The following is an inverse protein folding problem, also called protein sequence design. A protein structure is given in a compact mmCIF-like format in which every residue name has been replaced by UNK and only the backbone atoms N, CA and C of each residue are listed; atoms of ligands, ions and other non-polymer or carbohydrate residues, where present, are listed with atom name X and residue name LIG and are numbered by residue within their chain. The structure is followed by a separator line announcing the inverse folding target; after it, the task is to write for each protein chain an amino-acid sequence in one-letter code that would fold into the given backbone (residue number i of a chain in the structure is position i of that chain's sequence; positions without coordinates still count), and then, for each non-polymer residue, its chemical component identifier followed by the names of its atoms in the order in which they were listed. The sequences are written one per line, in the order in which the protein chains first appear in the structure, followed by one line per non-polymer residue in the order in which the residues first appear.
data_IF_294972096896
#
_entry.id   IF_294972096896
#
_cell.length_a   1.000
_cell.length_b   1.000
_cell.length_c   1.000
_cell.angle_alpha   90.00
_cell.angle_beta   90.00
_cell.angle_gamma   90.00
#
_symmetry.space_group_name_H-M   'P 1'
#
loop_
_entity.id
_entity.type
_entity.pdbx_description
1 polymer ?
#
# COMPACT_ATOMS: atom_id res chain seq x y z
N UNK A 1 -3.26 -5.19 -27.48
CA UNK A 1 -2.73 -6.15 -26.61
C UNK A 1 -3.78 -6.56 -25.61
N UNK A 2 -4.84 -7.52 -25.78
CA UNK A 2 -5.69 -8.16 -24.67
C UNK A 2 -5.74 -9.66 -24.83
N UNK A 3 -4.54 -10.34 -24.72
CA UNK A 3 -4.62 -11.45 -24.82
C UNK A 3 -4.32 -12.59 -23.31
N UNK A 4 -3.62 -11.26 -22.06
CA UNK A 4 -3.21 -11.78 -21.00
C UNK A 4 -4.28 -11.54 -20.06
N UNK A 5 -5.32 -10.58 -19.34
CA UNK A 5 -6.04 -10.06 -18.57
C UNK A 5 -6.65 -11.09 -18.00
N UNK A 6 -7.04 -11.97 -19.14
CA UNK A 6 -7.89 -13.22 -18.51
C UNK A 6 -6.90 -14.02 -17.82
N UNK A 7 -5.57 -13.98 -17.36
CA UNK A 7 -5.11 -15.07 -17.17
C UNK A 7 -3.97 -14.51 -15.97
N UNK A 8 -4.56 -13.15 -15.32
CA UNK A 8 -3.79 -12.40 -14.46
C UNK A 8 -4.17 -13.58 -12.67
N UNK A 9 -3.11 -13.63 -12.08
CA UNK A 9 -3.19 -13.86 -10.65
C UNK A 9 -4.75 -13.82 -10.18
N UNK A 10 -5.23 -14.80 -9.71
CA UNK A 10 -6.58 -14.44 -9.19
C UNK A 10 -6.73 -15.17 -7.22
N UNK A 11 -5.64 -16.12 -7.16
CA UNK A 11 -5.50 -16.45 -5.86
C UNK A 11 -4.02 -16.10 -5.49
N UNK A 12 -3.84 -15.54 -3.98
CA UNK A 12 -3.28 -15.15 -3.15
C UNK A 12 -1.39 -15.30 -3.48
N UNK A 13 -1.82 -16.89 -3.35
CA UNK A 13 -0.50 -17.74 -3.31
C UNK A 13 0.18 -17.29 -4.63
N UNK A 14 -0.66 -17.47 -6.05
CA UNK A 14 0.25 -17.04 -7.06
C UNK A 14 0.75 -15.62 -7.21
N UNK A 15 -0.50 -14.52 -6.77
CA UNK A 15 -0.64 -13.43 -6.69
C UNK A 15 1.35 -12.73 -6.08
N UNK A 16 0.71 -13.30 -4.94
CA UNK A 16 2.18 -13.01 -3.54
C UNK A 16 3.62 -13.33 -4.10
N UNK A 17 4.33 -13.45 -5.16
CA UNK A 17 5.60 -14.16 -5.81
C UNK A 17 5.77 -13.27 -6.79
N UNK A 18 5.02 -12.26 -7.26
CA UNK A 18 5.28 -11.12 -7.98
C UNK A 18 6.15 -9.85 -7.08
N UNK A 19 6.89 -9.61 -7.51
CA UNK A 19 7.17 -8.14 -7.30
C UNK A 19 6.15 -6.88 -6.91
N UNK A 20 6.28 -5.89 -6.00
CA UNK A 20 5.28 -5.34 -5.41
C UNK A 20 5.28 -4.35 -6.62
N UNK A 21 5.56 -3.44 -7.42
CA UNK A 21 4.88 -3.22 -8.71
C UNK A 21 4.13 -4.10 -9.53
N UNK A 22 4.52 -5.34 -9.69
CA UNK A 22 3.66 -5.87 -10.59
C UNK A 22 2.52 -6.67 -9.51
N UNK A 23 2.56 -6.66 -8.83
CA UNK A 23 1.32 -6.81 -7.60
C UNK A 23 0.17 -5.98 -7.85
N UNK A 24 0.84 -4.45 -7.31
CA UNK A 24 0.04 -3.22 -7.67
C UNK A 24 -0.68 -3.04 -9.17
N UNK A 25 0.20 -3.39 -10.39
CA UNK A 25 0.09 -3.59 -11.58
C UNK A 25 -1.59 -4.86 -11.91
N UNK A 26 -1.16 -5.48 -11.31
CA UNK A 26 -2.12 -7.30 -11.24
C UNK A 26 -3.40 -6.78 -10.76
N UNK A 27 -3.86 -6.22 -9.54
CA UNK A 27 -4.35 -5.87 -8.67
C UNK A 27 -5.50 -4.18 -8.92
N UNK A 28 -4.64 -3.52 -9.64
CA UNK A 28 -5.33 -2.53 -10.33
C UNK A 28 -6.79 -2.88 -11.63
N UNK A 29 -6.02 -4.41 -12.23
CA UNK A 29 -7.04 -4.83 -13.13
C UNK A 29 -7.89 -6.30 -12.41
N UNK A 30 -7.79 -6.14 -11.48
CA UNK A 30 -8.85 -7.39 -10.81
C UNK A 30 -10.22 -7.22 -10.45
N UNK A 31 -11.41 -7.31 -10.37
CA UNK A 31 -12.56 -7.06 -9.87
C UNK A 31 -12.25 -7.06 -8.40
N UNK A 32 -13.39 -6.14 -7.99
CA UNK A 32 -13.36 -6.15 -6.62
C UNK A 32 -13.64 -7.21 -5.86
N UNK A 33 -14.29 -8.04 -6.37
CA UNK A 33 -14.56 -9.48 -5.29
C UNK A 33 -13.51 -10.43 -5.42
N UNK A 34 -12.58 -10.01 -6.03
CA UNK A 34 -11.33 -10.74 -6.16
C UNK A 34 -10.30 -10.40 -5.64
N UNK A 35 -10.25 -9.01 -5.53
CA UNK A 35 -9.00 -7.82 -4.76
C UNK A 35 -10.24 -8.34 -3.00
N UNK A 36 -11.14 -8.46 -3.16
CA UNK A 36 -11.35 -8.94 -1.64
C UNK A 36 -10.89 -10.27 -0.95
N UNK A 37 -10.91 -11.11 -2.02
CA UNK A 37 -10.41 -12.56 -1.83
C UNK A 37 -9.16 -12.50 -1.61
N UNK A 38 -7.98 -11.43 -2.30
CA UNK A 38 -6.71 -11.19 -1.73
C UNK A 38 -6.42 -10.56 -0.17
N UNK A 39 -6.87 -10.01 0.07
CA UNK A 39 -7.00 -9.07 1.32
C UNK A 39 -7.34 -10.32 2.81
N UNK A 40 -8.18 -11.01 2.06
CA UNK A 40 -8.63 -12.13 3.33
C UNK A 40 -7.71 -13.02 3.24
N UNK A 41 -7.20 -13.44 2.30
CA UNK A 41 -5.99 -14.50 2.04
C UNK A 41 -4.79 -14.21 3.07
N UNK A 42 -4.45 -12.40 2.55
CA UNK A 42 -3.66 -11.97 3.30
C UNK A 42 -3.65 -11.87 4.62
N UNK A 43 -4.39 -11.28 5.59
CA UNK A 43 -5.13 -11.30 6.63
C UNK A 43 -4.66 -12.96 7.30
N UNK A 44 -5.22 -13.71 6.83
CA UNK A 44 -4.84 -15.37 7.09
C UNK A 44 -3.47 -15.93 7.20
N UNK A 45 -2.90 -15.58 6.29
CA UNK A 45 -1.32 -16.10 5.90
C UNK A 45 -0.82 -15.05 7.49
N UNK A 46 -1.11 -13.57 7.53
CA UNK A 46 -0.69 -12.98 8.81
C UNK A 46 -0.82 -13.46 9.95
N UNK A 47 -1.73 -13.90 10.19
CA UNK A 47 -2.45 -14.48 11.73
C UNK A 47 -0.99 -16.06 11.81
N UNK A 48 -0.97 -16.92 10.53
CA UNK A 48 -0.37 -18.15 10.35
C UNK A 48 1.01 -17.67 11.13
N UNK A 49 1.59 -16.77 10.49
CA UNK A 49 3.04 -16.01 10.61
C UNK A 49 2.97 -15.43 12.13
N UNK A 50 1.89 -14.95 13.08
CA UNK A 50 2.14 -14.65 14.01
C UNK A 50 1.37 -15.32 15.28
N UNK A 51 1.52 -16.23 15.42
CA UNK A 51 0.92 -16.96 16.85
C UNK A 51 0.58 -16.40 17.64
N UNK A 52 1.46 -15.23 18.25
CA UNK A 52 1.60 -14.49 19.84
C UNK A 52 0.74 -13.32 19.21
N UNK A 53 -0.51 -13.36 18.27
CA UNK A 53 -0.90 -11.75 18.06
C UNK A 53 -2.12 -11.82 19.69
N UNK A 54 -1.69 -10.44 20.42
CA UNK A 54 -2.72 -10.15 21.00
C UNK A 54 -4.41 -10.14 21.17
N UNK A 55 -4.83 -10.78 22.16
CA UNK A 55 -6.61 -10.40 21.89
C UNK A 55 -6.97 -8.94 20.90
N UNK A 56 -6.25 -8.30 21.05
CA UNK A 56 -6.51 -6.92 20.22
C UNK A 56 -6.22 -6.75 19.00
N UNK A 57 -5.25 -7.60 18.82
CA UNK A 57 -4.54 -7.31 17.25
C UNK A 57 -5.31 -8.22 16.35
N UNK A 58 -6.08 -9.63 16.98
CA UNK A 58 -6.62 -10.41 16.54
C UNK A 58 -8.63 -9.82 15.72
N UNK A 59 -8.66 -8.95 17.02
CA UNK A 59 -9.90 -8.37 16.76
C UNK A 59 -9.80 -7.61 15.72
N UNK A 60 -9.37 -6.60 15.37
CA UNK A 60 -8.56 -5.59 14.44
C UNK A 60 -8.37 -6.41 13.11
N UNK A 61 -7.97 -7.26 13.39
CA UNK A 61 -7.95 -8.66 11.77
C UNK A 61 -9.05 -8.74 11.34
N UNK A 62 -10.04 -9.28 12.34
CA UNK A 62 -11.69 -9.67 12.23
C UNK A 62 -12.28 -8.79 11.59
N UNK A 63 -11.82 -6.97 12.38
CA UNK A 63 -12.44 -6.13 11.66
C UNK A 63 -12.24 -5.67 10.09
N UNK A 64 -10.55 -5.67 9.89
CA UNK A 64 -9.82 -5.52 8.40
C UNK A 64 -10.46 -6.57 7.82
N UNK A 65 -11.04 -8.10 8.08
CA UNK A 65 -11.62 -8.81 7.74
C UNK A 65 -13.38 -8.52 6.95
N UNK A 66 -14.24 -8.20 8.15
CA UNK A 66 -15.16 -7.49 7.65
C UNK A 66 -15.14 -6.18 6.56
N UNK A 67 -14.39 -5.65 7.09
CA UNK A 67 -14.01 -4.11 6.30
C UNK A 67 -14.31 -5.08 4.27
N UNK A 68 -13.20 -6.30 4.22
CA UNK A 68 -13.04 -6.42 2.91
C UNK A 68 -13.95 -6.97 1.79
N UNK A 69 -14.41 -7.67 2.98
CA UNK A 69 -15.59 -8.70 2.74
C UNK A 69 -16.79 -7.84 1.82
N UNK A 70 -16.51 -6.43 2.00
CA UNK A 70 -17.77 -6.20 1.47
C UNK A 70 -16.69 -5.62 0.18
N UNK A 71 -17.11 -5.65 -1.01
CA UNK A 71 -16.55 -5.78 -2.45
C UNK A 71 -16.70 -4.27 -3.10
N UNK A 72 -17.53 -3.06 -2.79
CA UNK A 72 -17.70 -1.84 -2.74
C UNK A 72 -16.53 -1.12 -1.64
N UNK A 73 -15.65 -1.45 -0.73
CA UNK A 73 -14.92 -1.02 -0.10
C UNK A 73 -13.55 -0.79 -0.53
N UNK A 74 -13.25 -1.92 -1.92
CA UNK A 74 -11.98 -1.88 -2.64
C UNK A 74 -12.00 -1.81 -4.15
N UNK A 75 -12.89 -0.51 -4.21
CA UNK A 75 -12.71 0.40 -5.44
C UNK A 75 -11.79 1.44 -5.42
N UNK A 76 -11.16 2.11 -6.31
CA UNK A 76 -10.35 3.35 -6.45
C UNK A 76 -11.01 4.56 -5.96
N UNK A 77 -10.85 5.24 -4.71
CA UNK A 77 -11.01 6.06 -4.10
C UNK A 77 -11.40 6.98 -5.03
N UNK A 78 -12.40 7.90 -4.73
CA UNK A 78 -12.46 9.45 -5.35
C UNK A 78 -12.19 10.42 -4.14
N UNK A 79 -11.48 11.38 -4.50
CA UNK A 79 -11.30 12.25 -3.73
C UNK A 79 -12.14 13.19 -2.63
N UNK A 80 -13.23 13.11 -3.30
CA UNK A 80 -14.73 13.65 -2.26
C UNK A 80 -15.18 12.15 -1.56
N UNK A 81 -14.91 10.88 -1.97
CA UNK A 81 -15.48 10.08 -1.08
C UNK A 81 -15.30 9.55 0.34
N UNK A 82 -15.78 9.86 1.23
CA UNK A 82 -15.84 9.28 2.78
C UNK A 82 -16.38 7.65 2.62
N UNK A 83 -15.36 7.05 2.76
CA UNK A 83 -15.60 5.81 3.52
C UNK A 83 -16.36 5.30 4.94
N UNK A 84 -16.08 6.34 5.70
CA UNK A 84 -16.06 5.86 7.38
C UNK A 84 -14.70 4.99 7.91
N UNK A 85 -13.95 5.14 7.10
CA UNK A 85 -12.64 4.32 7.42
C UNK A 85 -11.55 4.47 8.14
N UNK A 86 -11.87 5.91 8.84
CA UNK A 86 -10.83 6.16 9.54
C UNK A 86 -10.36 5.93 10.31
N UNK A 87 -11.29 5.37 11.16
CA UNK A 87 -11.46 4.77 12.94
C UNK A 87 -10.80 3.70 12.71
N UNK A 88 -11.12 3.04 11.55
CA UNK A 88 -10.14 1.44 11.95
C UNK A 88 -8.97 1.74 10.92
N UNK A 89 -8.54 2.70 10.12
CA UNK A 89 -7.00 2.95 9.97
C UNK A 89 -6.60 3.52 11.46
N UNK A 90 -6.95 4.12 12.53
CA UNK A 90 -6.78 4.93 13.29
C UNK A 90 -6.11 3.35 14.38
N UNK A 91 -7.39 2.79 14.31
CA UNK A 91 -7.35 1.56 15.39
C UNK A 91 -5.91 0.35 14.58
N UNK A 92 -6.24 0.18 13.94
CA UNK A 92 -4.83 -0.81 13.15
C UNK A 92 -3.28 -0.27 13.39
N UNK A 93 -2.99 1.39 13.41
CA UNK A 93 -1.76 1.85 13.66
C UNK A 93 -1.70 1.59 15.19
N UNK A 94 -2.74 2.17 16.29
CA UNK A 94 -2.56 2.00 17.95
C UNK A 94 -2.01 0.33 18.24
N UNK A 95 -2.80 -0.11 17.29
CA UNK A 95 -1.98 -2.04 17.76
C UNK A 95 -1.58 -2.75 17.38
N UNK A 96 -0.71 -2.20 15.85
CA UNK A 96 0.85 -2.64 15.14
C UNK A 96 1.55 -1.61 15.32
N UNK A 97 1.78 -0.16 15.50
CA UNK A 97 2.43 0.86 15.14
C UNK A 97 2.50 0.57 13.57
N UNK A 98 2.85 2.08 12.97
CA UNK A 98 3.22 2.46 11.44
C UNK A 98 3.23 1.60 11.06
N UNK A 99 4.78 0.78 10.91
CA UNK A 99 5.37 -0.12 9.68
C UNK A 99 4.38 -1.26 9.85
N UNK A 100 4.54 -2.12 11.23
CA UNK A 100 3.75 -3.19 10.75
C UNK A 100 1.95 -3.13 10.22
N UNK A 101 1.60 -1.90 10.34
CA UNK A 101 0.20 -1.49 10.24
C UNK A 101 0.42 -1.34 8.95
N UNK A 102 1.62 -0.60 7.94
CA UNK A 102 1.88 -0.31 6.43
C UNK A 102 1.85 -2.38 6.21
N UNK A 103 2.63 -3.24 6.34
CA UNK A 103 2.79 -4.22 5.83
C UNK A 103 1.11 -5.26 5.47
N UNK A 104 0.30 -4.60 7.07
CA UNK A 104 -1.05 -5.40 7.06
C UNK A 104 -2.01 -4.50 5.33
N UNK A 105 -2.09 -3.52 6.07
CA UNK A 105 -3.04 -2.92 4.90
C UNK A 105 -2.72 -2.04 3.57
N UNK A 106 -1.16 -1.75 3.52
CA UNK A 106 -0.44 -1.33 2.52
C UNK A 106 0.11 -1.75 1.87
N UNK A 107 0.51 -3.19 2.23
CA UNK A 107 1.26 -3.94 1.21
C UNK A 107 0.51 -5.51 0.87
N UNK A 108 -0.17 -5.60 0.30
CA UNK A 108 -0.56 -6.64 -0.21
C UNK A 108 0.68 -8.11 -0.98
N UNK A 109 0.46 -8.81 0.40
CA UNK A 109 1.59 -9.70 0.41
C UNK A 109 2.54 -9.86 1.12
N UNK A 110 3.81 -10.50 0.96
CA UNK A 110 5.36 -10.41 1.53
C UNK A 110 6.12 -9.04 1.38
N UNK A 111 6.50 -8.43 2.68
CA UNK A 111 6.64 -7.18 2.64
C UNK A 111 8.15 -7.56 1.67
N UNK A 112 8.46 -7.14 1.01
CA UNK A 112 9.99 -6.87 -0.01
C UNK A 112 10.71 -6.53 1.26
N UNK A 113 12.10 -7.44 0.92
CA UNK A 113 12.85 -6.62 2.03
C UNK A 113 13.88 -6.17 1.04
N UNK A 114 13.83 -5.09 1.90
CA UNK A 114 14.67 -3.25 1.77
C UNK A 114 15.73 -3.33 0.99
N UNK A 115 16.24 -4.31 0.26
CA UNK A 115 16.94 -4.47 -0.46
C UNK A 115 16.47 -4.81 -2.11
N UNK A 116 16.54 -3.11 -2.51
CA UNK A 116 17.67 -2.17 -3.24
C UNK A 116 17.01 -1.21 -4.06
N UNK A 117 17.28 -0.13 -3.91
CA UNK A 117 17.51 1.10 -3.97
C UNK A 117 17.65 0.91 -5.80
N UNK A 118 17.25 1.37 -6.54
CA UNK A 118 17.64 0.72 -8.16
C UNK A 118 18.75 1.71 -8.09
N UNK A 119 20.07 0.50 -8.22
CA UNK A 119 21.38 1.17 -8.41
C UNK A 119 21.11 1.06 -9.83
N UNK A 120 21.58 2.49 -10.65
CA UNK A 120 21.46 2.82 -11.63
C UNK A 120 21.12 2.24 -13.22
N UNK A 121 20.41 2.56 -14.13
CA UNK A 121 20.36 2.97 -15.54
C UNK A 121 20.80 1.81 -16.26
N UNK A 122 19.15 1.58 -17.04
CA UNK A 122 19.70 0.98 -18.50
C UNK A 122 17.82 1.38 -19.20
N UNK A 123 17.87 1.87 -19.82
CA UNK A 123 16.24 2.68 -20.39
C UNK A 123 15.69 2.91 -19.36
N UNK A 124 15.08 4.42 -19.84
CA UNK A 124 14.51 5.45 -18.98
C UNK A 124 12.82 4.42 -18.73
N UNK A 125 12.42 3.44 -19.15
CA UNK A 125 11.21 3.08 -19.01
C UNK A 125 10.86 4.01 -17.53
N UNK A 126 9.65 5.18 -17.78
CA UNK A 126 9.21 5.71 -16.24
C UNK A 126 9.25 4.95 -15.19
N UNK A 127 9.72 4.89 -13.92
CA UNK A 127 9.58 4.02 -12.90
C UNK A 127 7.54 3.90 -12.29
N UNK A 128 7.49 3.28 -11.81
CA UNK A 128 6.05 3.37 -11.56
C UNK A 128 6.19 4.17 -10.34
N UNK A 129 5.28 4.95 -10.04
CA UNK A 129 5.05 5.58 -8.68
C UNK A 129 4.37 4.76 -7.49
N UNK A 130 4.52 4.84 -6.42
CA UNK A 130 5.06 3.61 -5.47
C UNK A 130 3.60 4.08 -4.16
N UNK A 131 3.18 5.83 -4.18
CA UNK A 131 2.83 6.05 -2.64
C UNK A 131 1.58 6.91 -2.74
N UNK A 132 0.94 6.87 -2.36
CA UNK A 132 -0.66 7.92 -2.29
C UNK A 132 0.24 8.93 -1.69
N UNK A 133 -0.01 10.50 -2.26
CA UNK A 133 -0.20 11.59 -1.08
C UNK A 133 -1.13 11.62 -0.33
N UNK A 134 -2.31 11.30 -0.53
CA UNK A 134 -3.63 11.46 0.00
C UNK A 134 -4.10 10.06 0.93
N UNK A 135 -2.67 8.90 1.20
CA UNK A 135 -3.05 8.37 1.72
C UNK A 135 -1.66 7.60 2.06
N UNK A 136 -1.13 8.28 2.82
CA UNK A 136 0.31 8.17 3.12
C UNK A 136 0.94 6.72 4.32
N UNK A 137 1.55 5.98 3.59
CA UNK A 137 2.05 4.67 4.21
C UNK A 137 3.11 4.34 4.35
N UNK A 138 4.36 5.61 3.90
CA UNK A 138 5.23 5.24 3.79
C UNK A 138 5.49 5.01 5.37
N UNK A 139 7.17 4.27 5.68
CA UNK A 139 7.02 3.67 7.24
C UNK A 139 8.33 4.53 7.27
N UNK A 140 8.67 4.52 8.72
CA UNK A 140 9.47 5.34 9.80
C UNK A 140 9.41 6.62 9.50
N UNK A 141 10.94 7.33 9.04
CA UNK A 141 11.20 8.79 8.61
C UNK A 141 11.13 9.09 7.58
N UNK A 142 10.12 8.10 6.15
CA UNK A 142 9.76 8.76 4.91
C UNK A 142 8.28 9.49 5.09
N UNK A 143 7.90 9.89 3.74
CA UNK A 143 6.63 10.74 3.28
C UNK A 143 6.54 10.45 2.08
N UNK A 144 5.16 10.02 1.75
CA UNK A 144 5.24 10.11 0.25
C UNK A 144 5.18 11.93 -0.38
N UNK A 145 6.01 12.14 -0.94
CA UNK A 145 5.90 12.97 -1.88
C UNK A 145 5.84 12.90 -3.27
N UNK A 146 4.76 13.98 -3.73
CA UNK A 146 4.43 13.97 -5.31
C UNK A 146 5.55 13.94 -6.04
N UNK A 147 5.83 13.04 -7.14
CA UNK A 147 7.08 12.76 -8.20
C UNK A 147 6.90 13.14 -9.30
N UNK A 148 6.92 13.53 -10.36
CA UNK A 148 6.52 13.88 -11.99
C UNK A 148 6.98 12.84 -12.67
N UNK A 149 8.35 12.31 -12.53
CA UNK A 149 9.05 11.61 -13.00
C UNK A 149 8.80 9.98 -12.82
N UNK A 150 7.94 9.60 -12.14
CA UNK A 150 7.11 8.17 -12.22
C UNK A 150 6.34 7.76 -12.63
N UNK A 151 5.49 6.98 -13.30
CA UNK A 151 4.18 6.58 -14.05
C UNK A 151 3.01 6.41 -12.84
N UNK A 152 2.06 7.30 -12.68
CA UNK A 152 1.22 7.28 -12.24
C UNK A 152 0.70 5.82 -12.30
N UNK A 153 -0.43 5.31 -11.29
CA UNK A 153 -0.86 4.20 -11.08
C UNK A 153 -2.13 4.34 -10.18
N UNK A 154 -3.63 4.26 -11.25
CA UNK A 154 -4.93 4.83 -10.77
C UNK A 154 -5.15 3.69 -9.47
N UNK A 155 -4.39 2.95 -8.87
CA UNK A 155 -5.03 2.11 -8.11
C UNK A 155 -3.60 0.53 -7.40
N UNK A 156 -4.09 0.68 -6.41
CA UNK A 156 -2.84 0.00 -5.89
C UNK A 156 -1.62 0.83 -5.11
N UNK A 157 -2.07 1.69 -4.40
CA UNK A 157 -1.48 2.23 -2.93
C UNK A 157 -2.68 2.86 -2.15
N UNK A 158 -1.96 2.96 -0.86
CA UNK A 158 -2.32 3.82 -0.12
C UNK A 158 -3.21 2.48 1.21
N UNK A 159 -4.34 3.03 1.57
CA UNK A 159 -4.89 2.32 2.51
C UNK A 159 -5.83 1.38 1.35
N UNK A 160 -5.35 0.10 1.75
CA UNK A 160 -6.30 -1.47 1.36
C UNK A 160 -5.90 -1.25 -0.25
N UNK A 161 -5.18 -0.48 -0.76
CA UNK A 161 -4.60 -0.41 -2.27
C UNK A 161 -5.89 0.01 -3.04
N UNK A 162 -6.21 0.96 -2.51
CA UNK A 162 -7.75 1.55 -3.03
C UNK A 162 -7.44 3.18 -3.41
N UNK A 163 -6.07 4.16 -3.67
CA UNK A 163 -5.35 5.16 -3.73
C UNK A 163 -4.52 5.01 -5.17
N UNK A 164 -4.62 5.89 -5.50
CA UNK A 164 -4.11 6.37 -6.83
C UNK A 164 -2.41 6.32 -6.07
N UNK A 165 -1.40 6.06 -7.17
CA UNK A 165 -0.07 5.95 -6.74
C UNK A 165 0.54 6.99 -7.12
N UNK A 166 1.23 8.55 -6.69
CA UNK A 166 1.18 9.34 -7.37
C UNK A 166 2.67 10.02 -7.16
N UNK A 167 3.38 8.99 -5.84
CA UNK A 167 4.51 10.00 -5.55
C UNK A 167 5.20 8.62 -5.10
N UNK A 168 6.70 9.17 -4.84
CA UNK A 168 7.63 8.07 -4.00
C UNK A 168 7.51 8.57 -2.34
N UNK A 169 7.79 7.49 -1.98
CA UNK A 169 8.61 7.46 -0.36
C UNK A 169 9.78 7.75 -0.23
N UNK A 170 10.09 9.37 0.23
CA UNK A 170 11.32 9.98 0.45
C UNK A 170 11.26 10.17 1.81
N UNK A 171 13.03 10.73 2.12
CA UNK A 171 13.14 10.90 2.95
C UNK A 171 12.71 12.54 3.57
N UNK A 172 11.98 12.24 5.29
CA UNK A 172 11.71 13.71 5.31
C UNK A 172 13.11 14.29 5.55
N UNK A 173 13.16 15.58 5.49
CA UNK A 173 14.33 16.23 5.96
C UNK A 173 14.48 16.81 7.43
N UNK A 174 14.40 16.16 8.40
CA UNK A 174 15.12 16.61 9.62
C UNK A 174 16.07 17.76 9.55
N UNK A 175 15.87 19.20 9.66
CA UNK A 175 16.62 19.93 9.59
C UNK A 175 18.17 20.11 9.31
N UNK A 176 18.51 20.79 8.54
CA UNK A 176 20.12 21.43 8.41
C UNK A 176 19.78 23.15 9.55
N UNK A 177 20.04 22.67 10.79
CA UNK A 177 20.04 23.68 11.42
C UNK A 177 20.75 25.43 10.51
N UNK A 178 19.99 26.29 9.99
CA UNK A 178 20.23 27.38 9.09
C UNK A 178 19.31 27.63 8.06
N UNK A 179 18.77 28.86 8.59
CA UNK A 179 18.05 29.74 7.87
C UNK A 179 16.92 29.62 7.34
N UNK A 180 15.53 29.97 8.81
CA UNK A 180 14.26 30.59 8.32
C UNK A 180 13.78 30.68 6.58
N UNK A 181 13.21 29.58 6.51
CA UNK A 181 12.20 29.05 5.98
C UNK A 181 11.68 27.61 6.27
N UNK A 182 10.11 27.20 6.59
CA UNK A 182 9.64 26.17 6.93
C UNK A 182 8.67 25.78 5.85
N UNK A 183 9.49 24.97 4.99
CA UNK A 183 9.10 23.92 4.05
C UNK A 183 8.99 22.38 4.58
N UNK A 184 8.44 22.28 5.51
CA UNK A 184 7.72 21.10 5.95
C UNK A 184 7.92 19.98 5.09
N UNK A 185 7.48 20.23 3.72
CA UNK A 185 7.15 19.29 2.62
C UNK A 185 8.45 19.33 1.22
N UNK A 186 9.56 19.03 2.28
CA UNK A 186 11.07 19.17 0.76
C UNK A 186 11.30 17.76 1.59
N UNK A 187 11.84 17.19 -0.22
CA UNK A 187 12.02 15.52 -0.09
C UNK A 187 13.75 15.62 0.73
N UNK A 188 14.41 15.06 0.81
CA UNK A 188 15.74 15.03 0.28
C UNK A 188 15.79 13.37 -0.45
#
# INVERSE_FOLDING_TARGET
MMANLNRLPQDYVTFSQHTAPYRRAIYAKLDPSVRSRLWIDHFAQYRRAHPDLSPRQQRILADLEAYVRIPSNLHRRSPDEDRGDERLKFEVIDAFGKDEARNLVANLGPAESARTAPTNSALAASVDCECSIESDWCGGSWKCFYYRDCRNVWDGCGWLYSYDCIGMCMLKCTGVAGDDSPSINAAC
#
